data_IF_851348068381
#
_entry.id   IF_851348068381
#
_cell.length_a   1.000
_cell.length_b   1.000
_cell.length_c   1.000
_cell.angle_alpha   90.00
_cell.angle_beta   90.00
_cell.angle_gamma   90.00
#
_symmetry.space_group_name_H-M   'P 1'
#
loop_
_entity.id
_entity.type
_entity.pdbx_description
1 polymer ?
#
# COMPACT_ATOMS: atom_id res chain seq x y z
N UNK A 1 16.59 -2.11 55.71
CA UNK A 1 15.16 -2.23 55.57
C UNK A 1 15.18 -0.57 54.71
N UNK A 2 15.60 0.64 55.38
CA UNK A 2 15.37 1.98 54.29
C UNK A 2 16.65 1.99 53.59
N UNK A 3 17.38 1.76 53.12
CA UNK A 3 17.97 1.77 51.92
C UNK A 3 17.11 1.15 50.73
N UNK A 4 16.36 -0.12 51.17
CA UNK A 4 15.91 -0.99 50.38
C UNK A 4 14.43 -0.52 49.85
N UNK A 5 13.69 0.10 50.80
CA UNK A 5 12.98 0.78 50.37
C UNK A 5 13.27 2.23 49.61
N UNK A 6 14.07 3.01 49.75
CA UNK A 6 14.77 4.06 48.64
C UNK A 6 14.58 3.63 47.25
N UNK A 7 15.17 2.56 47.22
CA UNK A 7 15.39 2.16 46.20
C UNK A 7 13.91 1.42 45.40
N UNK A 8 13.21 1.07 46.15
CA UNK A 8 12.03 0.58 45.53
C UNK A 8 10.81 2.12 45.25
N UNK A 9 11.22 2.88 46.19
CA UNK A 9 10.46 4.50 45.94
C UNK A 9 11.14 4.92 44.21
N UNK A 10 12.47 4.83 44.58
CA UNK A 10 13.44 5.03 43.27
C UNK A 10 12.29 4.63 41.89
N UNK A 11 12.65 3.45 41.75
CA UNK A 11 11.98 2.64 40.90
C UNK A 11 10.19 3.23 40.34
N UNK A 12 9.33 3.46 41.43
CA UNK A 12 7.98 3.98 41.18
C UNK A 12 7.90 4.92 41.00
N UNK A 13 9.04 6.15 41.07
CA UNK A 13 8.77 7.26 40.62
C UNK A 13 9.13 7.57 39.33
N UNK A 14 10.47 6.70 38.92
CA UNK A 14 10.75 6.65 37.68
C UNK A 14 9.47 5.64 36.63
N UNK A 15 9.13 5.05 37.33
CA UNK A 15 7.84 4.42 36.47
C UNK A 15 6.60 5.31 36.50
N UNK A 16 6.27 5.88 37.49
CA UNK A 16 5.19 7.14 37.45
C UNK A 16 5.56 8.66 36.53
N UNK A 17 6.88 8.83 36.52
CA UNK A 17 7.51 9.78 35.63
C UNK A 17 7.02 9.03 33.86
N UNK A 18 7.22 7.71 33.63
CA UNK A 18 7.55 7.63 32.56
C UNK A 18 6.13 7.45 32.03
N UNK A 19 4.97 6.87 32.81
CA UNK A 19 3.79 7.06 32.56
C UNK A 19 3.37 8.43 32.27
N UNK A 20 3.29 9.05 33.34
CA UNK A 20 2.99 11.02 32.93
C UNK A 20 3.51 11.10 31.76
N UNK A 21 4.46 10.77 31.04
CA UNK A 21 5.35 11.50 30.25
C UNK A 21 4.13 11.35 28.93
N UNK A 22 4.24 9.84 28.85
CA UNK A 22 3.00 8.71 27.93
C UNK A 22 1.89 9.34 27.91
N UNK A 23 1.02 9.40 29.28
CA UNK A 23 -0.02 10.44 28.89
C UNK A 23 -0.58 11.72 28.69
N UNK A 24 0.76 12.46 29.06
CA UNK A 24 1.24 13.66 28.36
C UNK A 24 1.01 13.45 26.65
N UNK A 25 1.61 12.69 26.17
CA UNK A 25 2.03 12.42 24.88
C UNK A 25 0.47 12.17 24.02
N UNK A 26 -0.03 11.08 24.38
CA UNK A 26 -1.40 10.83 24.52
C UNK A 26 -2.44 12.23 24.53
N UNK A 27 -2.08 12.86 25.22
CA UNK A 27 -2.82 14.21 25.47
C UNK A 27 -2.65 15.10 24.34
N UNK A 28 -1.41 15.29 24.35
CA UNK A 28 -1.17 15.76 22.89
C UNK A 28 -1.47 15.76 21.28
N UNK A 29 -1.93 14.58 21.05
CA UNK A 29 -2.68 13.95 19.96
C UNK A 29 -1.68 13.52 19.31
N UNK A 30 -0.20 13.08 19.94
CA UNK A 30 0.48 12.25 19.46
C UNK A 30 0.06 10.51 19.58
N UNK A 31 -0.68 10.53 18.95
CA UNK A 31 -0.79 9.04 18.98
C UNK A 31 -0.17 7.97 18.72
N UNK A 32 0.56 7.95 18.05
CA UNK A 32 2.23 7.12 17.51
C UNK A 32 3.45 7.16 18.30
N UNK A 33 2.77 7.01 19.58
CA UNK A 33 3.97 6.22 20.14
C UNK A 33 3.43 4.58 19.87
N UNK A 34 3.76 3.84 18.39
CA UNK A 34 3.90 2.82 18.79
C UNK A 34 4.71 1.61 19.30
N UNK A 35 3.68 0.65 20.42
CA UNK A 35 4.49 -0.22 20.95
C UNK A 35 4.92 -1.15 20.61
N UNK A 36 5.20 -0.97 19.11
CA UNK A 36 5.83 -2.20 18.19
C UNK A 36 7.84 -1.07 18.37
N UNK A 37 8.81 -2.07 18.40
CA UNK A 37 9.96 -1.93 18.08
C UNK A 37 9.95 -1.27 16.61
N UNK A 38 10.78 -0.16 16.59
CA UNK A 38 10.99 0.50 15.52
C UNK A 38 11.42 -0.36 14.49
N UNK A 39 10.09 -0.25 13.49
CA UNK A 39 10.45 -1.00 12.09
C UNK A 39 11.65 -1.40 11.45
N UNK A 40 12.70 0.18 11.35
CA UNK A 40 14.04 -0.09 11.12
C UNK A 40 14.80 -0.88 11.62
N UNK A 41 14.99 -1.09 12.71
CA UNK A 41 16.11 -2.58 13.37
C UNK A 41 15.41 -3.57 12.86
N UNK A 42 14.29 -4.08 12.40
CA UNK A 42 14.04 -5.84 12.30
C UNK A 42 14.06 -5.62 10.89
N UNK A 43 14.82 -4.87 9.69
CA UNK A 43 14.75 -5.33 8.41
C UNK A 43 15.41 -6.43 8.22
N UNK A 44 16.53 -7.14 9.19
CA UNK A 44 16.80 -8.88 8.92
C UNK A 44 15.37 -9.84 9.19
N UNK A 45 15.03 -9.45 10.68
CA UNK A 45 13.84 -10.81 10.80
C UNK A 45 12.78 -10.70 9.65
N UNK A 46 12.44 -9.36 9.08
CA UNK A 46 11.27 -9.63 8.61
C UNK A 46 11.76 -10.43 6.68
N UNK A 47 13.06 -9.77 6.50
CA UNK A 47 13.69 -10.86 5.43
C UNK A 47 13.46 -12.29 5.91
N UNK A 48 13.84 -12.63 7.24
CA UNK A 48 13.99 -14.33 7.31
C UNK A 48 12.58 -14.59 7.87
N UNK A 49 11.67 -14.21 8.03
CA UNK A 49 9.91 -14.52 7.66
C UNK A 49 9.82 -14.82 6.14
N UNK A 50 10.45 -13.46 5.77
CA UNK A 50 9.94 -14.38 4.09
C UNK A 50 10.41 -15.00 3.11
N UNK A 51 12.07 -15.40 3.76
CA UNK A 51 12.48 -16.77 3.95
C UNK A 51 12.02 -17.51 3.96
N UNK A 52 11.13 -17.88 5.07
CA UNK A 52 10.98 -18.85 5.91
C UNK A 52 9.82 -19.13 5.67
N UNK A 53 8.90 -18.50 4.82
CA UNK A 53 7.33 -18.61 4.56
C UNK A 53 7.27 -19.60 3.53
N UNK A 54 6.02 -20.46 3.24
CA UNK A 54 6.24 -21.43 2.27
C UNK A 54 6.11 -20.59 0.77
N UNK A 55 6.41 -21.28 0.35
CA UNK A 55 6.48 -20.52 -1.45
C UNK A 55 5.41 -20.04 -2.27
N UNK A 56 5.20 -19.26 -2.64
CA UNK A 56 4.35 -19.52 -3.81
C UNK A 56 4.35 -20.43 -4.72
N UNK A 57 3.00 -21.04 -4.76
CA UNK A 57 2.90 -22.70 -6.20
C UNK A 57 1.68 -22.33 -6.72
N UNK A 58 2.03 -23.18 -7.76
CA UNK A 58 0.59 -23.11 -8.67
C UNK A 58 -0.61 -24.02 -7.80
N UNK A 59 -1.71 -23.83 -7.83
CA UNK A 59 -2.67 -24.39 -7.31
C UNK A 59 -3.70 -24.77 -8.50
N UNK A 60 -4.94 -24.76 -8.05
CA UNK A 60 -6.35 -25.29 -9.31
C UNK A 60 -7.53 -23.90 -9.20
N UNK A 61 -6.56 -23.29 -8.62
CA UNK A 61 -7.34 -21.80 -8.39
C UNK A 61 -7.71 -20.73 -9.98
N UNK A 62 -8.93 -20.64 -10.49
CA UNK A 62 -8.70 -19.90 -11.96
C UNK A 62 -8.99 -18.46 -11.06
N UNK A 63 -8.16 -17.47 -11.18
CA UNK A 63 -8.64 -15.97 -11.45
C UNK A 63 -9.39 -15.37 -12.26
N UNK A 64 -9.88 -14.57 -12.32
CA UNK A 64 -10.45 -13.53 -13.04
C UNK A 64 -10.64 -12.47 -13.35
N UNK A 65 -8.83 -11.75 -12.90
CA UNK A 65 -9.06 -10.04 -12.19
C UNK A 65 -9.66 -9.50 -13.71
N UNK A 66 -10.45 -8.57 -13.58
CA UNK A 66 -11.36 -7.61 -14.40
C UNK A 66 -10.56 -6.48 -14.03
N UNK A 67 -10.43 -5.47 -15.25
CA UNK A 67 -10.36 -4.30 -15.30
C UNK A 67 -11.28 -3.64 -16.06
N UNK A 68 -12.67 -3.14 -15.49
CA UNK A 68 -13.23 -2.57 -16.30
C UNK A 68 -13.58 -0.54 -16.31
N UNK A 69 -13.67 -0.25 -17.75
CA UNK A 69 -13.34 0.74 -17.91
C UNK A 69 -14.56 1.29 -18.27
N UNK A 70 -14.92 2.68 -17.94
CA UNK A 70 -16.04 3.52 -17.97
C UNK A 70 -15.30 5.14 -18.86
N UNK A 71 -16.01 4.91 -19.54
CA UNK A 71 -15.50 5.76 -20.79
C UNK A 71 -16.43 7.45 -20.47
N UNK A 72 -17.42 7.15 -19.73
CA UNK A 72 -17.71 8.48 -19.16
C UNK A 72 -17.36 9.00 -17.95
N UNK A 73 -17.42 8.20 -16.86
CA UNK A 73 -16.59 8.44 -15.97
C UNK A 73 -14.85 8.58 -16.08
N UNK A 74 -14.12 8.04 -16.67
CA UNK A 74 -12.64 8.55 -17.32
C UNK A 74 -12.66 9.89 -18.32
N UNK A 75 -13.96 10.09 -18.79
CA UNK A 75 -13.67 11.80 -19.38
C UNK A 75 -13.95 12.54 -17.95
N UNK A 76 -14.94 12.43 -17.19
CA UNK A 76 -15.11 13.31 -16.16
C UNK A 76 -13.79 13.50 -15.19
N UNK A 77 -13.01 12.51 -14.89
CA UNK A 77 -12.10 12.48 -14.06
C UNK A 77 -11.05 13.15 -14.54
N UNK A 78 -10.80 12.89 -16.35
CA UNK A 78 -10.15 13.52 -16.96
C UNK A 78 -9.74 15.01 -17.27
N UNK A 79 -10.82 15.42 -17.06
CA UNK A 79 -11.26 16.96 -17.04
C UNK A 79 -11.03 17.79 -16.03
N UNK A 80 -11.70 17.08 -14.62
CA UNK A 80 -11.99 17.14 -13.59
C UNK A 80 -10.08 17.25 -13.05
N UNK A 81 -9.62 16.97 -13.76
CA UNK A 81 -8.14 17.05 -12.82
C UNK A 81 -6.90 17.73 -14.27
N UNK A 82 -7.70 17.46 -14.94
CA UNK A 82 -6.50 18.06 -16.29
C UNK A 82 -5.83 16.82 -16.50
N UNK A 83 -5.61 15.84 -16.85
CA UNK A 83 -4.67 14.92 -16.74
C UNK A 83 -3.80 15.19 -17.61
N UNK A 84 -4.46 15.67 -19.10
CA UNK A 84 -3.53 15.93 -20.17
C UNK A 84 -2.30 16.91 -19.84
N UNK A 85 -2.54 17.60 -19.01
CA UNK A 85 -1.22 18.50 -18.36
C UNK A 85 -0.12 17.99 -17.75
N UNK A 86 -0.47 16.71 -17.27
CA UNK A 86 0.29 15.59 -16.39
C UNK A 86 1.79 15.30 -17.04
N UNK A 87 1.72 14.86 -17.97
CA UNK A 87 2.44 13.83 -19.03
C UNK A 87 1.87 14.18 -20.72
N UNK A 88 2.46 14.07 -21.70
CA UNK A 88 2.55 14.20 -23.15
C UNK A 88 2.07 12.75 -23.42
N UNK A 89 1.01 13.66 -24.42
CA UNK A 89 0.12 12.42 -24.76
C UNK A 89 0.45 11.33 -25.93
N UNK A 90 2.10 11.55 -25.94
CA UNK A 90 3.06 10.41 -26.17
C UNK A 90 3.70 9.65 -25.75
N UNK A 91 4.10 9.88 -24.27
CA UNK A 91 4.41 8.89 -23.22
C UNK A 91 3.71 7.95 -22.93
N UNK A 92 4.92 7.44 -23.00
CA UNK A 92 4.47 5.59 -23.15
C UNK A 92 4.13 5.41 -21.21
N UNK A 93 3.48 4.20 -21.16
CA UNK A 93 2.49 3.91 -19.74
C UNK A 93 3.32 4.21 -18.67
N UNK A 94 4.20 3.64 -18.16
CA UNK A 94 5.69 3.84 -17.57
C UNK A 94 5.65 5.53 -16.90
N UNK A 95 5.92 6.17 -18.20
CA UNK A 95 5.90 7.68 -17.57
C UNK A 95 4.80 8.70 -17.25
N UNK A 96 3.27 7.88 -17.94
CA UNK A 96 2.23 8.41 -17.64
C UNK A 96 1.76 7.95 -15.69
N UNK A 97 1.91 6.86 -15.88
CA UNK A 97 2.33 6.36 -14.20
C UNK A 97 3.06 6.65 -13.35
N UNK A 98 4.26 7.09 -13.63
CA UNK A 98 4.94 7.93 -12.92
C UNK A 98 4.59 9.35 -12.46
N UNK A 99 3.73 10.00 -13.63
CA UNK A 99 3.82 11.72 -13.37
C UNK A 99 2.20 11.19 -12.25
N UNK A 100 1.42 10.54 -12.64
CA UNK A 100 -0.13 10.74 -12.12
C UNK A 100 0.44 10.33 -10.15
N UNK A 101 1.39 9.17 -10.45
CA UNK A 101 1.37 8.98 -8.55
C UNK A 101 2.42 9.80 -8.03
N UNK A 102 2.69 10.56 -8.65
CA UNK A 102 3.73 11.99 -8.40
C UNK A 102 2.92 13.53 -8.06
N UNK A 103 1.56 13.53 -9.16
CA UNK A 103 0.55 14.50 -9.00
C UNK A 103 0.11 14.08 -7.25
N UNK A 104 -0.79 12.57 -7.13
CA UNK A 104 -0.93 12.29 -5.87
C UNK A 104 -0.16 12.92 -4.97
N UNK A 105 1.55 12.02 -4.69
CA UNK A 105 2.13 12.38 -3.85
C UNK A 105 2.47 13.52 -3.15
N UNK A 106 2.56 14.95 -3.93
CA UNK A 106 2.98 16.08 -4.21
C UNK A 106 1.78 16.82 -3.69
N UNK A 107 0.65 16.63 -3.90
CA UNK A 107 -0.43 17.25 -3.53
C UNK A 107 -1.06 17.11 -1.96
N UNK A 108 -0.92 15.29 -1.84
CA UNK A 108 -1.95 15.35 -0.90
C UNK A 108 -0.55 15.11 0.06
N UNK A 109 -0.40 14.90 1.31
CA UNK A 109 0.34 14.03 2.80
C UNK A 109 0.07 13.20 2.89
N UNK A 110 0.80 12.15 3.21
CA UNK A 110 0.16 11.31 4.43
C UNK A 110 -0.06 11.61 5.73
N UNK A 111 -1.25 10.99 6.11
CA UNK A 111 -1.76 11.04 7.83
C UNK A 111 -3.14 9.80 7.89
N UNK A 112 -3.46 9.64 8.83
CA UNK A 112 -4.55 8.75 9.21
C UNK A 112 -5.84 9.80 9.49
N UNK A 113 -7.24 9.12 8.64
CA UNK A 113 -8.32 10.31 8.69
C UNK A 113 -9.03 10.11 10.06
N UNK A 114 -9.02 11.21 11.08
CA UNK A 114 -10.47 11.12 12.09
C UNK A 114 -11.47 10.88 11.52
N UNK A 115 -11.92 11.65 10.37
CA UNK A 115 -13.41 11.31 9.86
C UNK A 115 -12.77 10.87 8.30
N UNK A 116 -13.50 9.05 8.48
CA UNK A 116 -13.59 8.93 7.00
C UNK A 116 -14.44 9.51 5.64
N UNK A 117 -14.08 9.73 4.88
CA UNK A 117 -14.88 9.79 4.00
C UNK A 117 -16.26 8.76 3.62
N UNK A 118 -16.78 9.79 3.18
CA UNK A 118 -18.11 9.33 2.98
C UNK A 118 -18.44 8.84 1.56
N UNK A 119 -17.87 9.09 0.64
CA UNK A 119 -17.44 8.84 -0.64
C UNK A 119 -15.96 8.52 -1.14
N UNK A 120 -15.58 7.65 -1.62
CA UNK A 120 -14.09 7.14 -2.31
C UNK A 120 -13.67 7.01 -3.67
N UNK A 121 -14.40 8.05 -4.24
CA UNK A 121 -14.25 7.78 -5.50
C UNK A 121 -12.98 9.32 -5.58
N UNK A 122 -12.29 9.48 -7.13
CA UNK A 122 -11.18 10.26 -7.24
C UNK A 122 -11.92 11.82 -7.09
N UNK A 123 -12.70 12.39 -7.35
CA UNK A 123 -13.45 13.68 -7.27
C UNK A 123 -13.89 13.93 -5.98
N UNK A 124 -14.40 12.56 -5.32
CA UNK A 124 -14.89 13.49 -3.85
C UNK A 124 -13.94 12.66 -2.52
N UNK A 125 -12.80 12.65 -2.86
CA UNK A 125 -11.64 11.99 -1.95
C UNK A 125 -10.99 13.33 -2.58
N UNK A 126 -10.35 13.97 -3.44
CA UNK A 126 -9.80 15.52 -3.99
C UNK A 126 -11.02 16.43 -3.28
N UNK A 127 -11.79 16.86 -3.26
CA UNK A 127 -12.86 17.85 -2.63
C UNK A 127 -12.66 17.69 -1.18
N UNK A 128 -12.86 16.34 -0.06
CA UNK A 128 -12.16 16.07 1.21
C UNK A 128 -10.99 16.51 1.85
N UNK A 129 -10.33 16.40 1.22
CA UNK A 129 -8.95 17.17 1.07
C UNK A 129 -8.79 19.19 1.43
N UNK A 130 -9.47 19.12 0.57
CA UNK A 130 -9.83 20.75 0.80
C UNK A 130 -10.78 21.20 1.77
N UNK A 131 -11.56 20.39 2.16
CA UNK A 131 -13.02 20.82 3.20
C UNK A 131 -13.31 20.20 4.08
N UNK A 132 -12.54 19.18 4.87
CA UNK A 132 -12.60 18.08 5.52
C UNK A 132 -10.73 17.59 6.24
N UNK A 133 -10.18 17.65 5.41
CA UNK A 133 -8.78 17.10 5.76
C UNK A 133 -7.82 16.38 4.94
N UNK A 134 -6.56 17.90 5.04
CA UNK A 134 -5.82 17.92 3.76
C UNK A 134 -4.78 16.51 3.31
N UNK A 135 -4.80 15.23 3.87
CA UNK A 135 -4.22 14.35 4.19
C UNK A 135 -5.20 12.83 3.51
N UNK A 136 -4.30 11.81 3.85
CA UNK A 136 -4.65 10.66 2.90
C UNK A 136 -3.56 9.56 3.91
N UNK A 137 -4.20 8.36 4.37
CA UNK A 137 -3.68 7.19 4.47
C UNK A 137 -3.37 6.09 3.03
N UNK A 138 -2.71 4.91 3.32
CA UNK A 138 -2.12 4.90 2.05
C UNK A 138 -3.21 4.23 1.37
N UNK A 139 -4.32 3.90 1.91
CA UNK A 139 -5.36 3.60 1.42
C UNK A 139 -5.93 4.30 0.20
N UNK A 140 -6.93 5.45 0.93
CA UNK A 140 -6.84 6.72 -0.10
C UNK A 140 -6.05 7.23 -1.12
N UNK A 141 -4.67 7.19 -0.93
CA UNK A 141 -3.79 7.47 -1.76
C UNK A 141 -3.82 6.65 -2.83
N UNK A 142 -3.97 5.32 -2.72
CA UNK A 142 -3.93 4.14 -3.37
C UNK A 142 -5.04 4.10 -4.59
N UNK A 143 -6.60 4.71 -3.44
CA UNK A 143 -7.52 4.66 -4.37
C UNK A 143 -7.84 5.68 -5.52
N UNK A 144 -7.48 7.03 -4.97
CA UNK A 144 -7.10 7.98 -5.93
C UNK A 144 -6.03 7.75 -7.01
N UNK A 145 -4.60 7.33 -6.65
CA UNK A 145 -3.95 6.94 -7.88
C UNK A 145 -4.75 6.15 -8.72
N UNK A 146 -5.36 4.82 -8.68
CA UNK A 146 -5.89 3.77 -9.31
C UNK A 146 -7.06 4.52 -10.37
N UNK A 147 -7.93 5.75 -9.83
CA UNK A 147 -8.93 6.13 -10.72
C UNK A 147 -8.33 7.11 -11.56
N UNK A 148 -7.36 7.48 -11.47
CA UNK A 148 -6.54 8.49 -12.06
C UNK A 148 -5.28 7.68 -13.16
N UNK A 149 -5.03 6.54 -13.20
CA UNK A 149 -4.29 6.08 -13.75
C UNK A 149 -5.61 5.56 -14.61
N UNK A 150 -6.60 5.14 -14.22
CA UNK A 150 -7.60 4.25 -15.14
C UNK A 150 -8.03 5.07 -16.05
N UNK A 151 -8.64 6.30 -15.58
CA UNK A 151 -8.82 7.74 -16.35
C UNK A 151 -8.05 7.59 -17.70
N UNK A 152 -6.68 7.67 -16.93
CA UNK A 152 -5.29 8.06 -18.53
C UNK A 152 -5.66 6.68 -19.37
N UNK A 153 -6.49 5.80 -18.86
CA UNK A 153 -6.41 4.71 -19.81
C UNK A 153 -5.47 3.37 -19.74
N UNK A 154 -4.76 4.03 -18.53
CA UNK A 154 -3.67 3.05 -17.93
C UNK A 154 -4.96 1.70 -17.20
N UNK A 155 -4.06 0.28 -17.45
CA UNK A 155 -4.59 -1.14 -16.69
C UNK A 155 -3.15 -1.04 -15.75
N UNK A 156 -4.32 -0.84 -14.66
CA UNK A 156 -3.86 -0.44 -13.02
C UNK A 156 -4.62 -1.44 -11.94
N UNK A 157 -4.23 -1.01 -10.92
CA UNK A 157 -4.68 -1.92 -9.76
C UNK A 157 -4.46 -1.81 -8.39
N UNK A 158 -4.67 -1.46 -7.37
CA UNK A 158 -4.60 -1.60 -5.93
C UNK A 158 -3.79 -2.77 -5.39
N UNK A 159 -3.22 -2.81 -4.45
CA UNK A 159 -2.84 -4.08 -3.39
C UNK A 159 -2.19 -3.91 -2.96
N UNK A 160 -3.24 -4.66 -1.61
CA UNK A 160 -3.08 -4.23 0.04
C UNK A 160 -1.67 -5.63 0.62
N UNK A 161 -0.56 -4.92 0.88
CA UNK A 161 0.49 -5.89 0.76
C UNK A 161 0.43 -5.87 2.99
N UNK A 162 0.48 -7.30 2.94
CA UNK A 162 0.32 -7.45 4.47
C UNK A 162 1.12 -8.52 5.64
N UNK A 163 1.52 -7.57 6.19
CA UNK A 163 2.28 -8.67 7.61
C UNK A 163 2.61 -10.36 7.40
N UNK A 164 3.27 -11.10 7.97
CA UNK A 164 2.95 -12.46 8.60
C UNK A 164 2.44 -12.28 9.83
N UNK A 165 2.56 -11.45 10.81
CA UNK A 165 1.73 -11.35 12.60
C UNK A 165 0.34 -10.93 12.45
N UNK A 166 -0.27 -11.57 12.92
CA UNK A 166 -2.27 -11.73 12.92
C UNK A 166 -1.96 -10.89 13.48
N UNK A 167 -1.15 -9.94 14.75
CA UNK A 167 -1.40 -9.24 15.43
C UNK A 167 -1.23 -7.53 15.30
N UNK A 168 -0.10 -7.14 14.31
CA UNK A 168 0.17 -6.26 13.04
C UNK A 168 -1.38 -5.43 12.54
N UNK A 169 -1.92 -4.69 12.52
CA UNK A 169 -2.63 -4.51 11.85
C UNK A 169 -1.92 -3.39 11.15
N UNK A 170 -0.94 -3.11 11.09
CA UNK A 170 -0.64 -1.92 9.85
C UNK A 170 0.12 -2.45 8.86
N UNK A 171 -0.99 -3.09 7.85
CA UNK A 171 -0.71 -3.03 6.16
C UNK A 171 -0.75 -1.79 5.45
N UNK A 172 0.35 -1.98 4.37
CA UNK A 172 0.52 -0.78 3.13
C UNK A 172 -0.12 -1.36 2.04
N UNK A 173 -1.12 -0.49 1.47
CA UNK A 173 -1.41 -0.06 0.00
C UNK A 173 -1.30 0.56 -1.07
N UNK A 174 -0.35 0.04 -2.20
CA UNK A 174 0.24 0.53 -3.35
C UNK A 174 -0.84 0.23 -4.49
N UNK A 175 -0.03 1.02 -5.48
CA UNK A 175 -0.49 0.60 -6.65
C UNK A 175 0.19 -0.18 -7.59
N UNK A 176 -0.35 -0.98 -8.60
CA UNK A 176 0.73 -1.29 -9.72
C UNK A 176 -0.28 -1.20 -10.70
N UNK A 177 0.78 -0.46 -12.15
CA UNK A 177 0.19 -0.64 -13.71
C UNK A 177 0.48 -1.58 -14.34
N UNK A 178 0.29 -1.64 -15.02
CA UNK A 178 0.71 -3.11 -16.21
C UNK A 178 1.16 -2.06 -17.56
N UNK A 179 2.78 -2.91 -17.40
CA UNK A 179 3.46 -2.23 -18.98
C UNK A 179 3.39 -3.26 -19.92
N UNK A 180 2.51 -3.22 -21.08
CA UNK A 180 2.52 -3.61 -21.93
C UNK A 180 3.75 -4.60 -23.01
N UNK A 181 4.66 -2.87 -22.73
CA UNK A 181 5.98 -2.91 -23.17
C UNK A 181 6.71 -3.95 -23.10
N UNK A 182 6.76 -4.20 -21.10
CA UNK A 182 7.68 -5.07 -20.64
C UNK A 182 6.92 -6.62 -20.62
N UNK A 183 5.72 -6.57 -20.57
CA UNK A 183 4.45 -7.57 -20.16
C UNK A 183 4.51 -8.06 -18.96
N UNK A 184 4.55 -6.78 -17.79
CA UNK A 184 4.46 -7.12 -16.48
C UNK A 184 3.71 -5.82 -15.36
N UNK A 185 3.61 -6.13 -14.28
CA UNK A 185 3.12 -5.32 -13.31
C UNK A 185 4.29 -4.35 -12.83
N UNK A 186 4.15 -3.10 -12.54
CA UNK A 186 5.31 -2.63 -11.97
C UNK A 186 4.64 -1.17 -10.48
N UNK A 187 5.23 -1.10 -9.40
CA UNK A 187 4.88 -1.18 -8.29
C UNK A 187 4.94 0.77 -8.03
N UNK A 188 3.70 1.41 -8.00
CA UNK A 188 3.78 2.41 -7.44
C UNK A 188 3.15 2.76 -6.27
N UNK A 189 3.98 3.45 -5.77
CA UNK A 189 3.57 4.10 -4.02
C UNK A 189 3.55 5.97 -4.27
N UNK A 190 2.34 6.03 -3.57
CA UNK A 190 1.42 7.88 -3.97
C UNK A 190 2.08 7.99 -2.28
N UNK A 191 1.65 7.72 -1.66
CA UNK A 191 1.66 7.54 -0.61
C UNK A 191 3.07 7.69 0.68
N UNK A 192 4.26 6.89 0.26
CA UNK A 192 5.64 6.80 1.09
C UNK A 192 6.49 6.61 0.06
N UNK A 193 7.97 7.53 0.88
CA UNK A 193 8.65 8.02 0.49
C UNK A 193 9.72 6.74 -1.14
N UNK A 194 9.47 5.30 -0.92
CA UNK A 194 9.80 4.62 -2.02
C UNK A 194 8.77 4.48 -2.97
N UNK A 195 8.58 5.46 -3.71
CA UNK A 195 7.75 5.66 -5.07
C UNK A 195 7.78 4.26 -5.80
N UNK A 196 8.28 4.40 -5.93
CA UNK A 196 8.65 2.81 -7.27
C UNK A 196 10.05 2.13 -6.97
N UNK A 197 9.95 1.29 -7.29
CA UNK A 197 11.68 0.24 -7.20
C UNK A 197 12.15 -0.34 -8.44
N UNK A 198 12.94 -0.42 -8.98
CA UNK A 198 13.73 -1.22 -9.72
C UNK A 198 14.55 -2.23 -9.87
N UNK A 199 15.51 -2.84 -10.69
CA UNK A 199 16.88 -3.24 -10.31
C UNK A 199 18.03 -2.41 -10.65
N UNK A 200 19.24 -3.06 -11.02
CA UNK A 200 20.28 -2.14 -10.99
C UNK A 200 20.10 -1.65 -12.18
N UNK A 201 19.28 -2.54 -13.60
CA UNK A 201 19.46 -1.36 -14.93
C UNK A 201 18.04 -1.04 -15.10
N UNK A 202 17.56 -0.19 -14.18
CA UNK A 202 16.32 0.13 -13.82
C UNK A 202 15.08 0.04 -14.53
N UNK A 203 15.02 -1.52 -14.58
CA UNK A 203 13.68 -2.17 -14.89
C UNK A 203 12.76 -1.68 -13.77
N UNK A 204 11.63 -1.02 -14.09
CA UNK A 204 10.54 -1.03 -12.59
C UNK A 204 10.29 -2.73 -12.47
N UNK A 205 9.78 -2.72 -10.53
CA UNK A 205 9.78 -3.81 -10.06
C UNK A 205 8.38 -3.93 -9.96
N UNK A 206 7.75 -5.33 -9.88
CA UNK A 206 6.42 -5.70 -9.47
C UNK A 206 6.34 -5.70 -7.64
N UNK A 207 5.33 -5.68 -7.04
CA UNK A 207 5.70 -6.17 -6.03
C UNK A 207 5.86 -7.68 -5.80
N UNK A 208 5.44 -8.68 -6.18
CA UNK A 208 6.50 -10.29 -6.78
C UNK A 208 7.54 -9.98 -6.71
N UNK A 209 8.38 -9.22 -7.74
CA UNK A 209 9.85 -9.21 -8.07
C UNK A 209 10.27 -8.75 -6.43
N UNK A 210 9.65 -7.38 -6.03
CA UNK A 210 10.31 -6.43 -5.16
C UNK A 210 10.72 -7.99 -3.96
N UNK A 211 9.33 -8.85 -3.54
CA UNK A 211 9.33 -9.71 -2.58
C UNK A 211 10.27 -11.01 -2.73
N UNK A 212 10.44 -11.12 -4.11
CA UNK A 212 11.56 -12.54 -4.36
C UNK A 212 12.73 -11.55 -4.10
N UNK A 213 13.18 -10.21 -4.56
CA UNK A 213 14.45 -9.65 -4.11
C UNK A 213 14.92 -9.50 -2.71
N UNK A 214 13.78 -9.23 -1.76
CA UNK A 214 14.41 -9.90 -0.16
C UNK A 214 14.50 -10.94 -0.17
N UNK A 215 13.86 -11.99 -0.72
CA UNK A 215 14.05 -13.75 0.04
C UNK A 215 15.74 -14.01 -1.16
N UNK A 216 16.00 -13.69 -2.19
CA UNK A 216 16.88 -13.79 -2.52
C UNK A 216 18.59 -12.94 -2.41
N UNK A 217 17.82 -11.91 -1.80
CA UNK A 217 19.04 -11.26 -1.52
C UNK A 217 19.57 -10.43 -2.87
N UNK A 218 19.05 -10.10 -4.27
CA UNK A 218 19.55 -9.37 -5.04
C UNK A 218 19.66 -7.86 -4.82
N UNK A 219 20.06 -7.47 -5.27
CA UNK A 219 19.84 -6.16 -5.05
C UNK A 219 19.01 -5.25 -5.75
N UNK A 220 18.01 -4.28 -5.18
CA UNK A 220 17.19 -3.39 -6.04
C UNK A 220 16.86 -1.79 -5.59
N UNK A 221 16.47 -1.22 -6.27
CA UNK A 221 16.71 0.30 -5.52
C UNK A 221 15.17 1.15 -5.11
N UNK A 222 14.80 1.37 -4.41
CA UNK A 222 13.38 2.24 -4.21
C UNK A 222 13.72 3.51 -4.72
N UNK A 223 12.96 4.88 -5.27
CA UNK A 223 13.54 5.95 -5.92
C UNK A 223 12.49 6.84 -5.44
N UNK A 224 13.08 7.61 -4.21
CA UNK A 224 11.92 8.23 -3.80
C UNK A 224 11.78 9.97 -4.07
N UNK A 225 10.72 9.50 -5.11
CA UNK A 225 11.30 10.96 -6.68
C UNK A 225 9.85 12.00 -6.87
N UNK A 226 9.07 11.31 -5.64
CA UNK A 226 7.38 12.17 -6.05
C UNK A 226 7.61 13.49 -5.25
N UNK A 227 8.14 13.26 -3.96
CA UNK A 227 7.99 14.60 -3.17
C UNK A 227 9.07 14.88 -1.73
N UNK A 228 8.58 15.35 -0.73
CA UNK A 228 9.48 16.01 0.17
C UNK A 228 9.34 13.89 1.03
N UNK A 229 10.56 13.97 1.19
CA UNK A 229 10.75 12.50 1.66
C UNK A 229 10.45 12.78 3.22
N UNK A 230 9.13 12.13 3.45
CA UNK A 230 9.36 11.77 4.67
C UNK A 230 9.21 10.82 5.96
N UNK A 231 9.55 10.08 5.13
CA UNK A 231 10.43 8.60 5.42
C UNK A 231 11.70 8.28 5.33
N UNK A 232 12.73 7.91 6.50
CA UNK A 232 13.58 7.58 5.75
C UNK A 232 13.59 6.11 4.87
N UNK A 233 14.46 6.32 3.71
CA UNK A 233 14.23 5.41 2.70
C UNK A 233 14.81 3.94 3.26
N UNK A 234 15.45 3.77 4.11
CA UNK A 234 15.82 2.77 5.18
C UNK A 234 14.79 2.02 5.84
N UNK A 235 13.75 2.97 6.43
CA UNK A 235 12.95 2.47 6.71
C UNK A 235 11.66 1.95 6.33
N UNK A 236 11.61 2.65 4.61
CA UNK A 236 10.68 1.79 3.72
C UNK A 236 11.46 0.87 3.41
N UNK A 237 12.47 0.26 3.15
CA UNK A 237 13.28 -0.88 2.99
C UNK A 237 12.46 -1.78 4.17
N UNK A 238 12.56 -1.48 5.44
CA UNK A 238 12.20 -2.60 6.32
C UNK A 238 10.61 -2.72 6.52
N UNK A 239 10.10 -1.95 6.26
CA UNK A 239 8.32 -1.42 5.85
C UNK A 239 7.81 -2.28 5.01
N UNK A 240 8.50 -2.49 3.69
CA UNK A 240 7.87 -3.06 2.51
C UNK A 240 8.21 -4.44 2.88
N UNK A 241 9.86 -4.93 3.38
CA UNK A 241 9.93 -6.10 3.70
C UNK A 241 9.08 -6.58 4.63
N UNK A 242 8.16 -5.91 5.63
CA UNK A 242 7.26 -6.76 6.95
C UNK A 242 5.96 -6.78 6.06
N UNK A 243 5.85 -6.12 5.05
CA UNK A 243 4.41 -6.46 4.38
C UNK A 243 4.40 -6.88 3.21
N UNK A 244 5.43 -7.64 2.47
CA UNK A 244 5.30 -8.54 1.35
C UNK A 244 5.08 -9.31 1.86
N UNK A 245 4.58 -10.22 2.78
CA UNK A 245 4.38 -11.33 3.39
C UNK A 245 2.97 -12.05 2.63
N UNK A 246 2.06 -11.33 2.66
CA UNK A 246 0.79 -12.03 1.43
C UNK A 246 -0.23 -10.82 1.40
N UNK A 247 -0.74 -10.70 -0.26
CA UNK A 247 -1.01 -9.81 -0.49
C UNK A 247 -2.68 -9.78 -1.15
N UNK A 248 -3.34 -8.71 -0.75
CA UNK A 248 -5.20 -8.44 -1.71
C UNK A 248 -5.17 -8.02 -2.50
N UNK A 249 -5.89 -8.33 -3.18
CA UNK A 249 -6.33 -7.26 -3.86
C UNK A 249 -8.01 -7.48 -4.35
N UNK A 250 -8.76 -6.71 -5.42
CA UNK A 250 -10.34 -7.43 -6.05
C UNK A 250 -10.04 -7.88 -7.13
N UNK A 251 -11.05 -8.76 -6.91
CA UNK A 251 -11.82 -9.84 -8.63
C UNK A 251 -11.60 -8.75 -10.08
N UNK A 252 -12.75 -7.75 -9.51
CA UNK A 252 -13.01 -6.83 -10.49
C UNK A 252 -12.54 -5.00 -10.10
N UNK A 253 -11.59 -4.65 -10.92
CA UNK A 253 -11.02 -3.21 -10.30
C UNK A 253 -11.88 -2.28 -11.51
N UNK A 254 -12.60 -1.09 -11.00
CA UNK A 254 -13.11 -0.16 -11.63
C UNK A 254 -13.58 0.85 -10.94
N UNK A 255 -13.95 2.37 -11.57
CA UNK A 255 -14.02 3.33 -10.66
C UNK A 255 -15.00 2.80 -9.44
N UNK A 256 -14.84 3.54 -8.07
CA UNK A 256 -15.58 3.71 -7.39
C UNK A 256 -17.35 4.28 -7.09
N UNK A 257 -18.07 3.56 -6.93
CA UNK A 257 -19.13 4.16 -7.43
C UNK A 257 -19.36 4.63 -5.76
N UNK A 258 -21.07 5.47 -6.13
CA UNK A 258 -21.37 6.45 -4.73
C UNK A 258 -21.89 5.13 -3.63
N UNK A 259 -22.12 4.28 -3.59
CA UNK A 259 -22.50 3.27 -2.76
C UNK A 259 -21.83 2.48 -2.08
N UNK A 260 -21.29 2.63 -0.83
CA UNK A 260 -20.33 1.58 -0.15
C UNK A 260 -20.98 0.13 -0.02
N UNK A 261 -22.18 -0.26 -0.06
CA UNK A 261 -22.75 -1.42 0.01
C UNK A 261 -23.07 -1.73 -1.77
N UNK A 262 -22.82 -1.06 -2.31
CA UNK A 262 -22.84 -1.68 -4.13
C UNK A 262 -21.57 -1.89 -4.38
N UNK A 263 -20.45 -1.25 -3.65
CA UNK A 263 -19.08 -1.37 -3.99
C UNK A 263 -18.62 -2.78 -3.92
N UNK A 264 -18.87 -3.11 -2.85
CA UNK A 264 -18.45 -4.65 -2.14
C UNK A 264 -19.38 -5.80 -3.15
N UNK A 265 -20.43 -5.47 -4.33
CA UNK A 265 -20.85 -6.59 -4.93
C UNK A 265 -20.28 -6.12 -6.38
N UNK A 266 -19.66 -4.65 -6.66
CA UNK A 266 -19.28 -4.45 -7.76
C UNK A 266 -17.32 -5.15 -7.76
N UNK A 267 -16.98 -4.96 -6.96
CA UNK A 267 -15.90 -5.70 -6.80
C UNK A 267 -15.95 -7.18 -6.81
N UNK A 268 -16.72 -7.86 -6.62
CA UNK A 268 -16.56 -9.61 -7.25
C UNK A 268 -15.91 -9.65 -5.85
N UNK A 269 -15.13 -10.86 -5.07
CA UNK A 269 -14.84 -10.92 -4.36
C UNK A 269 -13.04 -10.40 -4.33
N UNK A 270 -12.68 -10.57 -2.67
CA UNK A 270 -11.35 -10.26 -2.42
C UNK A 270 -10.30 -11.47 -3.01
N UNK A 271 -9.47 -11.23 -3.65
CA UNK A 271 -8.81 -12.49 -4.17
C UNK A 271 -7.34 -12.34 -2.76
N UNK A 272 -7.00 -13.20 -2.64
CA UNK A 272 -6.00 -13.45 -1.18
C UNK A 272 -4.40 -14.33 -1.80
N UNK A 273 -3.44 -13.89 -2.25
CA UNK A 273 -2.59 -14.61 -2.77
C UNK A 273 -1.45 -14.62 -1.28
N UNK A 274 -1.52 -16.00 -0.61
CA UNK A 274 -0.89 -16.41 0.41
C UNK A 274 0.33 -17.72 0.04
N UNK A 275 1.45 -17.69 1.19
CA UNK A 275 2.71 -18.71 0.94
C UNK A 275 2.06 -19.70 1.56
N UNK A 276 2.27 -20.90 0.78
CA UNK A 276 1.79 -22.07 1.05
C UNK A 276 2.22 -22.75 2.65
N UNK A 277 1.26 -22.99 2.92
CA UNK A 277 0.20 -23.30 4.82
C UNK A 277 0.68 -22.15 5.30
N UNK A 278 0.22 -21.19 4.87
CA UNK A 278 -0.90 -19.85 5.70
C UNK A 278 -1.78 -20.37 6.51
N UNK A 279 -2.38 -19.66 7.61
CA UNK A 279 -2.98 -19.94 8.56
C UNK A 279 -4.87 -19.83 7.76
N UNK A 280 -4.39 -18.70 7.15
CA UNK A 280 -5.57 -18.42 6.81
C UNK A 280 -6.38 -17.22 7.87
N UNK A 281 -5.30 -16.33 8.45
CA UNK A 281 -5.51 -15.35 9.03
C UNK A 281 -6.01 -13.95 8.48
N UNK A 282 -6.87 -13.26 8.61
CA UNK A 282 -7.52 -11.92 7.84
C UNK A 282 -7.93 -12.45 6.66
N UNK A 283 -8.31 -13.54 6.41
CA UNK A 283 -9.21 -13.81 4.75
C UNK A 283 -10.68 -13.58 5.08
N UNK A 284 -11.10 -12.70 4.20
CA UNK A 284 -12.58 -12.96 4.76
C UNK A 284 -13.48 -13.68 3.89
N UNK A 285 -14.79 -14.19 4.56
CA UNK A 285 -15.05 -15.26 3.90
C UNK A 285 -15.56 -14.93 2.57
N UNK A 286 -15.64 -15.85 1.91
CA UNK A 286 -16.17 -16.02 0.46
C UNK A 286 -15.11 -15.49 -0.24
N UNK A 287 -13.98 -14.74 0.17
CA UNK A 287 -12.85 -14.82 -0.83
C UNK A 287 -12.25 -15.72 -1.13
N UNK A 288 -11.47 -15.51 -2.71
CA UNK A 288 -10.35 -16.75 -3.35
C UNK A 288 -9.28 -16.60 -2.45
N UNK A 289 -8.89 -18.03 -2.29
CA UNK A 289 -7.59 -17.62 -1.80
C UNK A 289 -6.94 -18.45 -2.65
N UNK A 290 -5.47 -18.09 -3.01
CA UNK A 290 -4.46 -18.88 -4.04
C UNK A 290 -2.96 -18.79 -3.45
N UNK A 291 -2.10 -19.91 -3.79
CA UNK A 291 -0.79 -19.78 -3.73
C UNK A 291 -0.22 -19.47 -5.08
N UNK A 292 -0.95 -19.59 -6.16
CA UNK A 292 -0.32 -19.56 -7.63
C UNK A 292 -0.16 -17.68 -7.73
N UNK A 293 1.27 -17.25 -7.74
CA UNK A 293 1.45 -15.89 -8.27
C UNK A 293 1.13 -15.78 -9.61
N UNK A 294 2.10 -16.90 -10.47
CA UNK A 294 1.42 -16.23 -11.67
C UNK A 294 0.00 -16.07 -11.87
N UNK A 295 -1.26 -16.52 -11.58
CA UNK A 295 -2.42 -16.74 -11.77
C UNK A 295 -2.99 -14.86 -11.30
N UNK A 296 -1.97 -14.85 -10.28
CA UNK A 296 -2.36 -13.30 -9.27
C UNK A 296 -1.25 -12.43 -10.26
N UNK A 297 -0.66 -12.15 -10.77
CA UNK A 297 0.26 -11.14 -11.47
C UNK A 297 0.51 -11.29 -12.88
N UNK A 298 -0.45 -12.02 -13.38
CA UNK A 298 -1.12 -12.33 -15.06
C UNK A 298 -1.77 -11.57 -15.38
N UNK A 299 -1.43 -11.09 -16.71
CA UNK A 299 -1.95 -10.00 -17.80
C UNK A 299 -3.58 -9.63 -17.41
N UNK A 300 -3.58 -8.45 -17.14
CA UNK A 300 -5.10 -8.08 -16.69
C UNK A 300 -6.19 -8.47 -18.11
N UNK A 301 -7.15 -8.50 -17.51
CA UNK A 301 -8.47 -9.18 -18.62
C UNK A 301 -9.01 -7.55 -18.93
N UNK A 302 -9.58 -8.05 -19.91
CA UNK A 302 -10.22 -6.31 -20.31
C UNK A 302 -11.70 -7.06 -20.75
#
# INVERSE_FOLDING_TARGET
MKKFLKVIWGIFAVIGILFTVRVLFLLNGNTTISIYPSTKGRFGEYVELLRNSGPFSKDTVSLEMKIVQDSVRAKEIRDYFQLDKLYDADADTWTKALAIGKFVATNIPHDNQEIEPEHRNAIDLWEYTKDVAPAFNCRLHSILTFELMLAAGLDARFVTCMPFDRYDNDCHVVNEVWLPELGKWAMIDSDMDGNYASDLDGTPLSLREIREHYISGEKMQYHPEFGKATTKLSMHYAYMAKNTYWFNCWETLSYYQEDGENRLREAGRDIYLVPSGFDGFGIREGGIVTTDADAFWAAPRK
#
